data_IF_719337609416
#
_entry.id   IF_719337609416
#
_cell.length_a   1.000
_cell.length_b   1.000
_cell.length_c   1.000
_cell.angle_alpha   90.00
_cell.angle_beta   90.00
_cell.angle_gamma   90.00
#
_symmetry.space_group_name_H-M   'P 1'
#
loop_
_entity.id
_entity.type
_entity.pdbx_description
1 polymer ?
#
# COMPACT_ATOMS: atom_id res chain seq x y z
N UNK A 1 4.28 -49.34 3.19
CA UNK A 1 5.48 -48.06 3.02
C UNK A 1 5.90 -47.72 2.08
N UNK A 2 5.92 -48.27 0.96
CA UNK A 2 5.80 -47.31 -0.62
C UNK A 2 4.25 -46.18 -0.74
N UNK A 3 3.15 -46.93 -0.32
CA UNK A 3 2.00 -46.28 -0.17
C UNK A 3 1.80 -45.11 0.84
N UNK A 4 2.86 -44.40 1.89
CA UNK A 4 2.82 -43.44 2.82
C UNK A 4 3.68 -42.64 1.90
N UNK A 5 5.10 -43.63 1.14
CA UNK A 5 5.67 -42.29 0.39
C UNK A 5 5.04 -41.77 -0.76
N UNK A 6 4.08 -42.87 -1.15
CA UNK A 6 3.72 -41.90 -2.35
C UNK A 6 3.08 -40.38 -1.96
N UNK A 7 2.46 -40.94 -0.80
CA UNK A 7 1.30 -39.86 -0.14
C UNK A 7 1.57 -38.80 0.51
N UNK A 8 2.95 -38.57 0.99
CA UNK A 8 4.15 -37.46 1.73
C UNK A 8 4.51 -36.95 -0.14
N UNK A 9 5.27 -38.04 -1.09
CA UNK A 9 5.71 -37.41 -2.34
C UNK A 9 4.05 -36.33 -3.08
N UNK A 10 2.62 -36.86 -3.05
CA UNK A 10 2.05 -35.82 -3.78
C UNK A 10 1.71 -34.65 -2.72
N UNK A 11 2.15 -34.64 -1.46
CA UNK A 11 1.70 -33.67 -0.75
C UNK A 11 2.61 -32.39 -0.78
N UNK A 12 4.17 -32.98 -1.01
CA UNK A 12 5.31 -32.18 -1.50
C UNK A 12 5.06 -31.42 -2.71
N UNK A 13 4.79 -32.05 -3.71
CA UNK A 13 4.47 -31.86 -5.13
C UNK A 13 3.51 -31.06 -5.57
N UNK A 14 2.40 -30.41 -4.42
CA UNK A 14 1.76 -29.33 -4.89
C UNK A 14 2.37 -28.20 -4.11
N UNK A 15 2.95 -28.25 -3.25
CA UNK A 15 3.90 -26.66 -3.00
C UNK A 15 4.34 -25.89 -3.59
N UNK A 16 4.76 -26.62 -4.86
CA UNK A 16 6.05 -25.92 -5.86
C UNK A 16 5.29 -25.30 -6.74
N UNK A 17 3.60 -25.24 -7.47
CA UNK A 17 2.91 -24.97 -8.14
C UNK A 17 2.56 -23.85 -7.51
N UNK A 18 2.31 -23.85 -6.20
CA UNK A 18 1.39 -22.34 -5.48
C UNK A 18 2.20 -21.12 -5.32
N UNK A 19 3.59 -21.06 -6.00
CA UNK A 19 4.22 -19.90 -5.87
C UNK A 19 4.01 -18.96 -6.73
N UNK A 20 3.11 -18.03 -6.83
CA UNK A 20 2.64 -17.17 -8.07
C UNK A 20 3.61 -16.12 -8.01
N UNK A 21 4.44 -16.14 -8.79
CA UNK A 21 5.11 -14.35 -8.51
C UNK A 21 4.87 -13.41 -8.84
N UNK A 22 4.57 -12.84 -8.06
CA UNK A 22 3.89 -11.73 -7.49
C UNK A 22 4.33 -10.70 -9.32
N UNK A 23 3.68 -9.86 -9.70
CA UNK A 23 3.93 -9.18 -10.87
C UNK A 23 3.99 -7.81 -10.64
N UNK A 24 3.88 -7.64 -9.19
CA UNK A 24 3.61 -6.00 -8.04
C UNK A 24 4.94 -6.16 -7.67
N UNK A 25 5.58 -4.49 -7.23
CA UNK A 25 6.49 -4.33 -6.76
C UNK A 25 6.56 -3.14 -5.68
N UNK A 26 6.65 -3.32 -4.80
CA UNK A 26 6.07 -2.49 -3.29
C UNK A 26 7.21 -1.74 -3.09
N UNK A 27 7.26 0.02 -2.63
CA UNK A 27 8.55 0.60 -2.68
C UNK A 27 8.02 1.82 -1.84
N UNK A 28 8.68 1.81 -0.51
CA UNK A 28 8.52 2.96 0.13
C UNK A 28 8.89 4.25 -0.33
N UNK A 29 8.17 5.59 -0.08
CA UNK A 29 8.80 6.63 -1.00
C UNK A 29 8.46 7.71 -0.16
N UNK A 30 9.50 8.61 0.13
CA UNK A 30 8.96 10.15 0.83
C UNK A 30 9.04 11.19 0.39
N UNK A 31 8.01 12.39 0.59
CA UNK A 31 7.92 13.70 0.16
C UNK A 31 8.40 14.80 1.23
N UNK A 32 9.92 15.08 0.92
CA UNK A 32 9.69 16.40 2.11
C UNK A 32 8.81 17.60 1.21
N UNK A 33 7.76 18.35 2.26
CA UNK A 33 7.32 19.27 1.76
C UNK A 33 7.46 20.92 2.50
N UNK A 34 8.80 20.90 2.60
CA UNK A 34 9.72 21.88 3.49
C UNK A 34 9.17 22.26 5.06
N UNK A 35 7.15 21.49 5.17
CA UNK A 35 6.87 21.81 6.46
C UNK A 35 6.95 20.41 7.30
N UNK A 36 7.57 19.59 6.82
CA UNK A 36 7.45 18.07 7.61
C UNK A 36 7.63 17.03 6.41
N UNK A 37 7.89 15.80 6.11
CA UNK A 37 7.96 14.57 5.49
C UNK A 37 6.50 13.86 5.76
N UNK A 38 6.40 13.61 4.57
CA UNK A 38 5.19 13.10 4.13
C UNK A 38 5.29 11.39 3.92
N UNK A 39 5.03 9.92 4.29
CA UNK A 39 5.72 8.76 4.33
C UNK A 39 4.54 8.06 3.14
N UNK A 40 5.14 7.36 2.10
CA UNK A 40 3.99 6.84 1.39
C UNK A 40 4.58 5.54 0.63
N UNK A 41 3.53 4.72 -0.05
CA UNK A 41 4.02 3.52 -0.38
C UNK A 41 3.49 3.44 -2.13
N UNK A 42 4.55 3.32 -2.85
CA UNK A 42 4.38 2.87 -4.63
C UNK A 42 3.90 1.68 -4.78
N UNK A 43 3.38 1.22 -5.63
CA UNK A 43 2.86 -0.24 -5.95
C UNK A 43 3.28 0.13 -7.49
N UNK A 44 3.42 -0.73 -7.86
CA UNK A 44 4.39 -0.81 -9.20
C UNK A 44 3.58 -2.55 -10.19
N UNK A 45 3.19 -2.42 -11.35
CA UNK A 45 3.46 -3.74 -12.00
C UNK A 45 4.76 -3.68 -12.82
N UNK A 46 5.20 -4.93 -12.70
CA UNK A 46 6.17 -5.45 -13.37
C UNK A 46 5.90 -5.01 -15.07
N UNK A 47 6.57 -3.89 -15.13
CA UNK A 47 6.18 -3.48 -17.12
C UNK A 47 7.30 -2.62 -17.64
N UNK A 48 8.00 -3.20 -19.01
CA UNK A 48 8.85 -2.75 -19.57
C UNK A 48 8.19 -1.38 -19.82
N UNK A 49 6.76 -0.99 -19.75
CA UNK A 49 6.69 0.50 -20.87
C UNK A 49 5.98 1.14 -19.44
N UNK A 50 5.85 2.15 -19.77
CA UNK A 50 5.43 3.55 -19.06
C UNK A 50 3.65 2.78 -18.41
N UNK A 51 2.90 2.95 -17.45
CA UNK A 51 2.03 2.61 -16.77
C UNK A 51 0.99 4.00 -16.66
N UNK A 52 -0.42 3.79 -16.82
CA UNK A 52 -1.04 4.86 -15.76
C UNK A 52 -1.04 4.70 -14.42
N UNK A 53 -0.83 5.75 -13.50
CA UNK A 53 -0.55 5.84 -12.06
C UNK A 53 -1.82 6.64 -11.47
N UNK A 54 -2.17 6.06 -10.63
CA UNK A 54 -3.32 6.56 -9.79
C UNK A 54 -2.78 7.07 -8.15
N UNK A 55 -3.45 8.52 -8.29
CA UNK A 55 -3.00 8.64 -6.26
C UNK A 55 -4.30 8.09 -5.27
N UNK A 56 -3.74 7.72 -4.23
CA UNK A 56 -5.36 6.57 -3.81
C UNK A 56 -5.01 7.42 -2.28
N UNK A 57 -5.90 8.76 -2.14
CA UNK A 57 -6.38 9.24 -0.82
C UNK A 57 -6.89 8.90 0.26
N UNK A 58 -6.51 8.54 1.61
CA UNK A 58 -7.00 7.86 2.62
C UNK A 58 -8.53 9.06 3.09
N UNK A 59 -9.32 8.12 3.41
CA UNK A 59 -10.49 8.73 3.59
C UNK A 59 -10.33 9.88 5.33
N UNK A 60 -11.49 10.24 5.84
CA UNK A 60 -11.84 10.94 6.65
C UNK A 60 -11.08 10.35 8.21
N UNK A 61 -10.78 11.49 9.06
CA UNK A 61 -9.85 10.92 10.42
C UNK A 61 -8.86 10.49 10.86
N UNK A 62 -8.33 9.30 11.15
CA UNK A 62 -6.94 9.26 11.26
C UNK A 62 -6.99 7.93 10.72
N UNK A 63 -7.52 8.03 9.50
CA UNK A 63 -7.39 6.86 8.40
C UNK A 63 -5.93 7.02 7.86
N UNK A 64 -5.51 5.71 7.81
CA UNK A 64 -3.75 5.59 7.25
C UNK A 64 -4.05 5.09 5.92
N UNK A 65 -2.86 5.05 4.87
CA UNK A 65 -2.59 4.78 3.59
C UNK A 65 -3.14 3.57 3.07
N UNK A 66 -3.41 2.61 4.27
CA UNK A 66 -3.98 0.92 3.56
C UNK A 66 -5.39 0.84 4.30
N UNK A 67 -5.81 2.68 4.44
CA UNK A 67 -7.30 2.58 4.92
C UNK A 67 -7.82 1.90 5.92
N UNK A 68 -7.02 2.09 6.85
CA UNK A 68 -7.26 1.34 8.35
C UNK A 68 -7.80 2.34 9.22
N UNK A 69 -8.66 2.55 10.13
CA UNK A 69 -8.51 3.40 11.25
C UNK A 69 -9.34 3.39 12.51
N UNK A 70 -8.45 3.89 13.25
CA UNK A 70 -8.59 2.96 14.66
C UNK A 70 -9.50 3.25 15.25
N UNK A 71 -10.67 3.51 15.05
CA UNK A 71 -11.98 3.99 15.35
C UNK A 71 -12.93 2.49 14.30
N UNK A 72 -12.70 2.99 13.05
CA UNK A 72 -13.32 2.32 11.96
C UNK A 72 -12.94 0.89 11.36
N UNK A 73 -11.95 0.39 12.25
CA UNK A 73 -11.53 -1.01 12.01
C UNK A 73 -10.45 -1.20 10.88
N UNK A 74 -9.41 -2.41 11.05
CA UNK A 74 -8.39 -2.41 10.04
C UNK A 74 -8.59 -3.72 8.92
N UNK A 75 -9.10 -3.06 7.29
CA UNK A 75 -9.56 -3.66 6.44
C UNK A 75 -8.52 -3.78 5.98
N UNK A 76 -7.39 -3.26 5.59
CA UNK A 76 -6.64 -2.64 4.25
C UNK A 76 -7.05 -2.72 2.86
N UNK A 77 -8.49 -1.96 3.08
CA UNK A 77 -8.88 -1.49 1.39
C UNK A 77 -8.26 -0.67 0.81
N UNK A 78 -7.71 0.24 0.58
CA UNK A 78 -7.00 0.69 -0.29
C UNK A 78 -5.66 0.47 -0.61
N UNK A 79 -4.66 -0.74 -0.03
CA UNK A 79 -3.85 -1.60 0.07
C UNK A 79 -4.06 -2.42 -0.98
N UNK A 80 -5.52 -4.03 -0.73
CA UNK A 80 -5.95 -4.43 -1.41
C UNK A 80 -6.09 -3.78 -2.42
N UNK A 81 -7.10 -2.57 -3.07
CA UNK A 81 -7.13 -1.94 -4.40
C UNK A 81 -5.76 -1.67 -5.13
N UNK A 82 -5.06 -1.55 -4.96
CA UNK A 82 -3.89 -0.90 -5.00
C UNK A 82 -2.75 -1.94 -5.26
N UNK A 83 -2.92 -3.08 -4.89
CA UNK A 83 -2.77 -4.85 -4.97
C UNK A 83 -3.18 -5.10 -6.64
N UNK A 84 -4.51 -4.99 -6.70
CA UNK A 84 -5.40 -5.09 -7.80
C UNK A 84 -5.14 -4.52 -8.91
N UNK A 85 -5.03 -2.93 -8.98
CA UNK A 85 -4.46 -2.04 -9.51
C UNK A 85 -3.67 -2.47 -10.71
N UNK A 86 -2.44 -2.84 -9.45
CA UNK A 86 -1.16 -3.27 -10.08
C UNK A 86 -0.92 -4.70 -11.08
N UNK A 87 -2.20 -5.72 -10.48
CA UNK A 87 -2.29 -6.78 -11.22
C UNK A 87 -3.23 -6.46 -12.48
N UNK A 88 -3.63 -5.33 -12.43
CA UNK A 88 -4.41 -4.66 -13.80
C UNK A 88 -3.18 -4.14 -14.53
N UNK A 89 -2.20 -3.55 -14.20
CA UNK A 89 -1.47 -2.99 -15.02
C UNK A 89 -1.36 -1.11 -14.75
N UNK A 90 -1.54 -1.40 -13.76
CA UNK A 90 -2.13 0.13 -13.16
C UNK A 90 -1.43 0.28 -12.22
N UNK A 91 0.01 1.37 -12.03
CA UNK A 91 0.55 1.62 -11.33
C UNK A 91 -0.49 2.86 -10.06
N UNK A 92 -0.28 2.49 -8.51
CA UNK A 92 -0.51 3.85 -7.46
C UNK A 92 0.30 3.96 -6.25
N UNK A 93 -0.08 5.04 -5.88
CA UNK A 93 0.72 5.55 -5.06
C UNK A 93 -0.19 5.93 -3.38
N UNK A 94 -0.22 5.31 -2.58
CA UNK A 94 -1.06 5.87 -1.31
C UNK A 94 -0.09 6.23 -0.35
N UNK A 95 0.02 7.68 0.22
CA UNK A 95 0.35 8.12 1.35
C UNK A 95 -0.39 8.61 3.03
N UNK A 96 0.31 8.27 4.12
CA UNK A 96 0.15 8.92 5.12
C UNK A 96 -0.23 10.38 4.80
N UNK A 97 -1.34 11.05 4.97
CA UNK A 97 -1.80 12.37 5.58
C UNK A 97 -1.20 13.05 6.04
N UNK A 98 -0.60 14.39 6.32
CA UNK A 98 0.11 15.18 7.47
C UNK A 98 -0.56 15.01 8.92
N UNK A 99 0.01 14.37 9.69
CA UNK A 99 -0.16 14.58 10.99
C UNK A 99 -1.00 12.97 11.45
N UNK A 100 -0.88 11.91 10.24
CA UNK A 100 -1.15 10.57 10.56
C UNK A 100 0.06 9.77 10.45
N UNK A 101 -0.01 8.18 11.47
CA UNK A 101 0.49 7.46 11.16
C UNK A 101 2.16 8.02 10.80
N UNK A 102 2.52 6.80 9.89
CA UNK A 102 4.40 7.61 9.97
C UNK A 102 4.32 8.73 9.31
N UNK A 103 3.44 9.73 8.76
CA UNK A 103 3.50 11.10 8.83
C UNK A 103 3.13 11.96 9.71
N UNK A 104 2.93 11.87 10.99
CA UNK A 104 2.78 12.62 12.36
C UNK A 104 3.38 13.21 12.92
N UNK A 105 4.46 13.39 12.26
CA UNK A 105 5.43 14.43 12.77
C UNK A 105 5.10 15.82 11.84
N UNK A 106 4.54 15.66 10.51
CA UNK A 106 4.03 16.51 9.72
C UNK A 106 3.02 17.16 9.87
N UNK A 107 2.51 16.73 11.14
CA UNK A 107 1.39 17.49 11.60
C UNK A 107 1.65 19.15 11.44
N UNK A 108 0.67 19.88 11.05
CA UNK A 108 0.44 21.23 10.87
C UNK A 108 0.43 21.96 12.58
N UNK A 109 0.91 23.28 12.98
CA UNK A 109 -0.14 23.48 14.27
C UNK A 109 -1.44 23.92 13.87
N UNK A 110 -2.23 23.73 14.11
CA UNK A 110 -3.85 23.89 13.94
C UNK A 110 -4.18 25.01 14.19
N UNK A 111 -3.47 26.05 15.05
CA UNK A 111 -3.70 27.73 15.55
C UNK A 111 -3.04 28.04 14.37
N UNK A 112 -2.37 28.42 13.60
CA UNK A 112 -1.34 28.89 12.79
C UNK A 112 -2.49 28.28 10.98
N UNK A 113 -3.25 26.91 10.85
CA UNK A 113 -4.03 26.76 9.64
C UNK A 113 -4.60 28.26 8.94
N UNK A 114 -4.36 28.59 7.59
CA UNK A 114 -5.35 29.22 7.24
C UNK A 114 -5.71 28.13 5.59
N UNK A 115 -6.80 28.82 5.12
CA UNK A 115 -7.35 28.39 4.06
C UNK A 115 -6.66 28.13 3.03
N UNK A 116 -5.63 29.29 2.28
CA UNK A 116 -4.59 29.39 1.56
C UNK A 116 -3.37 28.06 2.13
N UNK A 117 -3.21 27.42 3.12
CA UNK A 117 -2.31 25.96 3.48
C UNK A 117 -3.23 25.01 3.43
N UNK A 118 -4.19 24.81 2.78
CA UNK A 118 -5.41 23.66 2.75
C UNK A 118 -5.27 23.32 1.33
N UNK A 119 -4.63 23.67 0.30
CA UNK A 119 -4.73 23.18 -0.67
C UNK A 119 -3.16 22.64 -1.11
#
# INVERSE_FOLDING_TARGET
MLRILLLVLTLFGTQAFAATQSNVLLRPIELDTGSGTLYGSLVLPKSDKPVPVVLLIAGSGPTDRDGNNPIGGRNDSLKKLAWRLAQNNIASVRFDKRGIAQSQPAAPDERQLSVDQYV
#
